data_IF_238857575440
#
_entry.id   IF_238857575440
#
_cell.length_a   1.000
_cell.length_b   1.000
_cell.length_c   1.000
_cell.angle_alpha   90.00
_cell.angle_beta   90.00
_cell.angle_gamma   90.00
#
_symmetry.space_group_name_H-M   'P 1'
#
loop_
_entity.id
_entity.type
_entity.pdbx_description
1 polymer ?
#
# COMPACT_ATOMS: atom_id res chain seq x y z
N UNK A 1 -2.71 -3.31 9.22
CA UNK A 1 -1.65 -3.70 8.49
C UNK A 1 -0.50 -2.56 8.77
N UNK A 2 0.55 -2.99 8.99
CA UNK A 2 1.60 -1.91 9.82
C UNK A 2 2.52 -1.27 8.81
N UNK A 3 2.24 -0.18 7.76
CA UNK A 3 3.29 0.13 6.82
C UNK A 3 2.60 1.66 7.11
N UNK A 4 3.85 2.53 7.46
CA UNK A 4 3.76 4.06 6.83
C UNK A 4 5.10 4.76 7.43
N UNK A 5 5.85 5.22 6.25
CA UNK A 5 5.98 6.60 6.22
C UNK A 5 5.06 7.57 5.48
N UNK A 6 4.99 8.91 5.95
CA UNK A 6 3.95 9.71 5.24
C UNK A 6 4.33 10.07 3.55
N UNK A 7 5.37 9.86 2.97
CA UNK A 7 6.01 9.82 1.44
C UNK A 7 4.80 8.56 0.92
N UNK A 8 4.52 7.55 1.00
CA UNK A 8 3.79 6.78 0.47
C UNK A 8 2.26 6.82 -0.17
N UNK A 9 1.59 7.60 0.22
CA UNK A 9 0.61 8.48 0.06
C UNK A 9 0.08 8.33 -1.03
N UNK A 10 1.14 8.75 -2.82
CA UNK A 10 0.57 8.71 -3.68
C UNK A 10 0.14 7.37 -4.32
N UNK A 11 0.96 6.34 -3.46
CA UNK A 11 0.83 5.13 -4.19
C UNK A 11 -0.36 4.23 -4.38
N UNK A 12 -0.77 3.71 -5.48
CA UNK A 12 -2.02 3.11 -5.40
C UNK A 12 -2.22 1.78 -4.66
N UNK A 13 -3.15 1.47 -4.21
CA UNK A 13 -3.01 -0.12 -3.20
C UNK A 13 -3.83 -0.84 -4.41
N UNK A 14 -3.87 -2.22 -4.05
CA UNK A 14 -4.27 -3.23 -4.84
C UNK A 14 -4.57 -4.26 -3.69
N UNK A 15 -5.81 -5.34 -3.93
CA UNK A 15 -6.00 -6.42 -3.25
C UNK A 15 -6.25 -7.86 -3.99
N UNK A 16 -5.55 -8.83 -3.20
CA UNK A 16 -5.47 -10.06 -4.40
C UNK A 16 -6.78 -10.57 -4.79
N UNK A 17 -8.09 -10.03 -4.72
CA UNK A 17 -9.37 -10.23 -4.98
C UNK A 17 -9.79 -8.86 -5.99
N UNK A 18 -8.80 -8.07 -6.58
CA UNK A 18 -8.79 -7.19 -7.14
C UNK A 18 -9.17 -6.07 -7.36
N UNK A 19 -9.27 -5.38 -5.80
CA UNK A 19 -10.42 -3.96 -5.23
C UNK A 19 -8.46 -3.38 -5.72
N UNK A 20 -9.21 -1.69 -5.59
CA UNK A 20 -8.24 -0.68 -6.06
C UNK A 20 -8.56 0.28 -4.99
N UNK A 21 -7.12 1.09 -4.16
CA UNK A 21 -7.74 2.27 -3.26
C UNK A 21 -5.98 3.30 -3.25
N UNK A 22 -6.21 3.56 -2.04
CA UNK A 22 -5.74 4.64 -1.75
C UNK A 22 -5.65 4.77 -0.27
N UNK A 23 -4.54 4.75 0.17
CA UNK A 23 -3.92 5.60 1.83
C UNK A 23 -4.70 7.08 1.50
N UNK A 24 -5.48 7.27 2.49
CA UNK A 24 -5.94 8.75 3.43
C UNK A 24 -5.32 9.02 4.24
N UNK A 25 -4.87 8.83 5.37
CA UNK A 25 -4.48 8.93 6.75
C UNK A 25 -3.62 8.01 7.42
N UNK A 26 -2.41 8.25 7.64
CA UNK A 26 -1.72 7.31 8.93
C UNK A 26 -2.48 7.51 10.23
N UNK A 27 -2.74 6.61 10.62
CA UNK A 27 -3.38 6.86 12.20
C UNK A 27 -2.52 5.81 13.31
N UNK A 28 -2.61 6.58 14.28
CA UNK A 28 -1.70 6.25 15.46
C UNK A 28 -0.22 6.02 15.50
N UNK A 29 0.71 5.92 16.63
CA UNK A 29 1.85 6.13 16.34
C UNK A 29 2.46 4.71 15.92
N UNK A 30 2.20 3.21 15.44
CA UNK A 30 2.44 2.07 14.88
C UNK A 30 2.05 1.83 13.68
N UNK A 31 2.55 2.98 12.52
CA UNK A 31 1.99 2.46 11.31
C UNK A 31 0.99 2.15 10.45
N UNK A 32 0.20 2.28 11.53
CA UNK A 32 -1.63 2.21 10.80
C UNK A 32 -2.00 3.05 10.44
N UNK A 33 -2.69 2.75 9.02
CA UNK A 33 -3.06 3.65 7.96
C UNK A 33 -4.63 3.14 7.49
N UNK A 34 -5.37 4.34 7.30
CA UNK A 34 -6.52 4.11 6.73
C UNK A 34 -6.71 4.15 5.72
N UNK A 35 -7.25 3.19 4.63
CA UNK A 35 -7.24 3.29 3.31
C UNK A 35 -8.94 3.29 2.78
N UNK A 36 -8.95 4.00 1.60
CA UNK A 36 -10.48 3.99 0.60
C UNK A 36 -10.05 2.98 0.08
N UNK A 37 -10.89 2.16 -0.78
CA UNK A 37 -11.11 0.94 -1.83
C UNK A 37 -12.37 1.30 -2.79
N UNK A 38 -12.04 1.16 -3.81
CA UNK A 38 -13.42 1.07 -4.33
C UNK A 38 -14.81 0.44 -4.29
N UNK A 39 -14.58 -0.82 -3.45
CA UNK A 39 -15.48 -1.92 -2.93
C UNK A 39 -14.93 -2.34 -1.60
N UNK A 40 -15.85 -2.76 -0.69
CA UNK A 40 -15.90 -3.70 0.30
C UNK A 40 -15.20 -4.57 0.53
N UNK A 41 -14.02 -4.38 1.09
CA UNK A 41 -12.74 -5.73 1.08
C UNK A 41 -13.42 -6.48 2.36
N UNK A 42 -12.63 -8.00 2.16
CA UNK A 42 -13.36 -8.41 3.61
C UNK A 42 -12.20 -9.51 4.07
N UNK A 43 -12.48 -9.74 5.35
CA UNK A 43 -11.26 -9.70 6.15
C UNK A 43 -10.40 -11.39 5.76
N UNK A 44 -10.36 -11.78 4.75
CA UNK A 44 -9.35 -12.52 3.78
C UNK A 44 -8.67 -11.88 2.73
N UNK A 45 -8.97 -10.69 2.73
CA UNK A 45 -8.37 -9.94 1.91
C UNK A 45 -6.73 -9.57 1.90
N UNK A 46 -5.85 -9.73 1.17
CA UNK A 46 -4.55 -8.85 1.76
C UNK A 46 -4.64 -7.79 0.55
N UNK A 47 -3.98 -6.63 1.34
CA UNK A 47 -3.54 -5.43 0.69
C UNK A 47 -2.65 -5.52 -0.01
N UNK A 48 -2.34 -4.90 -1.01
CA UNK A 48 -0.79 -4.81 -1.37
C UNK A 48 0.09 -3.82 -1.94
N UNK A 49 1.01 -3.42 -2.04
CA UNK A 49 1.63 -2.01 -2.96
C UNK A 49 2.50 -2.39 -3.61
N UNK A 50 2.87 -2.28 -4.86
CA UNK A 50 4.04 -2.37 -5.64
C UNK A 50 4.84 -1.33 -5.86
N UNK A 51 6.02 -1.73 -5.11
CA UNK A 51 6.90 -0.79 -5.22
C UNK A 51 8.35 -0.62 -6.47
N UNK A 52 8.87 0.12 -7.52
CA UNK A 52 9.70 -0.06 -8.47
C UNK A 52 10.82 0.28 -8.12
N UNK A 53 11.79 -0.06 -8.09
CA UNK A 53 13.57 0.82 -7.91
C UNK A 53 14.28 0.05 -9.00
N UNK A 54 14.99 1.16 -9.82
CA UNK A 54 15.65 1.12 -10.71
C UNK A 54 17.01 0.57 -10.42
N UNK A 55 17.35 -1.53 -10.89
CA UNK A 55 18.52 -1.63 -10.96
C UNK A 55 19.62 -1.58 -11.89
N UNK A 56 20.71 -0.76 -11.66
CA UNK A 56 22.07 -0.82 -12.79
C UNK A 56 22.22 -2.65 -12.53
N UNK A 57 22.83 -2.55 -13.71
CA UNK A 57 23.96 -3.91 -13.33
C UNK A 57 25.44 -3.13 -12.94
N UNK A 58 26.07 -4.33 -12.25
CA UNK A 58 27.29 -4.30 -11.66
C UNK A 58 28.14 -4.21 -12.51
N UNK A 59 29.26 -3.44 -12.58
CA UNK A 59 30.62 -3.40 -13.47
C UNK A 59 31.63 -4.12 -12.56
N UNK A 60 31.82 -5.21 -13.53
CA UNK A 60 33.21 -6.16 -13.15
C UNK A 60 34.00 -5.56 -13.84
#
# INVERSE_FOLDING_TARGET
MVVTPSFLQPVELWTKHGRRGRIKETVGTHSSMKCIFNSSVQQDDTVCMSLFKRAFPKLN
#
